data_IF_410624919068
#
_entry.id   IF_410624919068
#
_cell.length_a   1.000
_cell.length_b   1.000
_cell.length_c   1.000
_cell.angle_alpha   90.00
_cell.angle_beta   90.00
_cell.angle_gamma   90.00
#
_symmetry.space_group_name_H-M   'P 1'
#
loop_
_entity.id
_entity.type
_entity.pdbx_description
1 polymer ?
#
# COMPACT_ATOMS: atom_id res chain seq x y z
N UNK A 1 16.56 -7.58 1.90
CA UNK A 1 17.55 -8.54 1.54
C UNK A 1 16.88 -9.43 2.91
N UNK A 2 17.99 -10.85 2.15
CA UNK A 2 17.59 -12.02 3.61
C UNK A 2 19.01 -12.26 4.18
N UNK A 3 18.53 -11.94 5.54
CA UNK A 3 19.16 -12.23 6.69
C UNK A 3 19.04 -13.93 7.12
N UNK A 4 20.26 -14.11 8.03
CA UNK A 4 20.15 -15.33 8.86
C UNK A 4 19.53 -14.18 10.26
N UNK A 5 18.40 -14.89 10.56
CA UNK A 5 18.28 -14.47 11.67
C UNK A 5 18.86 -14.27 13.46
N UNK A 6 19.85 -14.79 13.62
CA UNK A 6 21.00 -15.07 14.49
C UNK A 6 21.64 -13.81 14.46
N UNK A 7 22.35 -14.13 13.42
CA UNK A 7 23.79 -13.02 13.06
C UNK A 7 23.43 -12.03 12.20
N UNK A 8 22.29 -11.49 11.79
CA UNK A 8 22.09 -10.76 11.04
C UNK A 8 22.75 -10.44 9.54
N UNK A 9 23.74 -11.48 9.32
CA UNK A 9 24.96 -11.38 7.84
C UNK A 9 23.60 -11.95 7.01
N UNK A 10 24.11 -11.61 5.66
CA UNK A 10 23.45 -12.14 4.19
C UNK A 10 23.37 -13.88 4.59
N UNK A 11 22.00 -14.15 4.78
CA UNK A 11 21.66 -15.55 4.17
C UNK A 11 22.35 -16.45 3.64
N UNK A 12 22.85 -17.99 4.05
CA UNK A 12 23.37 -18.45 2.96
C UNK A 12 22.47 -19.82 2.81
N UNK A 13 21.30 -19.49 3.30
CA UNK A 13 20.32 -20.83 3.43
C UNK A 13 19.42 -20.68 1.83
N UNK A 14 19.06 -21.55 1.70
CA UNK A 14 18.05 -21.30 -0.02
C UNK A 14 16.92 -20.56 0.32
N UNK A 15 17.03 -20.13 -1.41
CA UNK A 15 15.79 -19.03 -1.32
C UNK A 15 15.04 -19.52 -1.53
N UNK A 16 13.27 -18.96 -0.46
CA UNK A 16 11.93 -18.75 -1.43
C UNK A 16 11.79 -17.91 -2.21
N UNK A 17 11.29 -18.61 -3.67
CA UNK A 17 11.10 -18.25 -4.86
C UNK A 17 9.37 -17.46 -4.80
N UNK A 18 9.32 -17.88 -3.71
CA UNK A 18 7.75 -16.96 -3.55
C UNK A 18 7.61 -16.00 -2.53
N UNK A 19 8.77 -15.69 -2.06
CA UNK A 19 8.99 -14.96 -0.57
C UNK A 19 9.57 -13.50 -1.46
N UNK A 20 8.55 -12.48 -1.02
CA UNK A 20 8.86 -11.04 -1.32
C UNK A 20 7.64 -10.18 -2.10
N UNK A 21 7.95 -9.07 -2.40
CA UNK A 21 7.01 -8.14 -2.86
C UNK A 21 6.03 -8.53 -4.17
N UNK A 22 4.27 -8.52 -3.43
CA UNK A 22 3.68 -8.58 -4.88
C UNK A 22 2.97 -6.92 -4.79
N UNK A 23 2.77 -6.57 -5.93
CA UNK A 23 1.89 -6.13 -6.79
C UNK A 23 0.72 -6.44 -7.33
N UNK A 24 -0.47 -5.87 -7.33
CA UNK A 24 -1.47 -6.04 -8.27
C UNK A 24 -1.52 -5.14 -8.83
N UNK A 25 -1.88 -5.01 -10.37
CA UNK A 25 -1.86 -3.90 -11.54
C UNK A 25 -2.97 -3.87 -11.81
N UNK A 26 -3.32 -3.09 -12.52
CA UNK A 26 -4.94 -2.24 -12.98
C UNK A 26 -5.51 -3.73 -14.21
N UNK A 27 -5.06 -4.60 -13.98
CA UNK A 27 -6.24 -5.88 -14.51
C UNK A 27 -6.37 -6.70 -13.34
N UNK A 28 -5.97 -6.03 -12.45
CA UNK A 28 -6.39 -6.83 -10.90
C UNK A 28 -5.47 -8.71 -11.05
N UNK A 29 -4.52 -8.31 -11.89
CA UNK A 29 -3.40 -9.61 -11.61
C UNK A 29 -2.60 -9.38 -10.73
N UNK A 30 -2.22 -9.93 -9.62
CA UNK A 30 -1.12 -9.94 -9.04
C UNK A 30 0.23 -10.81 -9.65
N UNK A 31 1.61 -9.67 -9.27
CA UNK A 31 2.85 -9.91 -9.41
C UNK A 31 3.83 -10.11 -8.82
N UNK A 32 4.53 -10.86 -8.54
CA UNK A 32 5.92 -10.86 -7.92
C UNK A 32 6.64 -9.98 -8.55
N UNK A 33 7.01 -8.42 -8.03
CA UNK A 33 8.09 -7.89 -7.72
C UNK A 33 9.47 -8.11 -7.80
N UNK A 34 10.45 -8.38 -9.22
CA UNK A 34 11.89 -8.55 -8.85
C UNK A 34 12.35 -7.14 -9.03
N UNK A 35 13.27 -7.00 -7.81
CA UNK A 35 14.03 -5.85 -7.56
C UNK A 35 15.41 -5.82 -8.00
N UNK A 36 16.57 -5.67 -8.64
CA UNK A 36 17.80 -5.64 -8.51
C UNK A 36 18.58 -4.91 -7.46
N UNK A 37 19.64 -5.43 -6.65
CA UNK A 37 20.69 -5.37 -5.81
C UNK A 37 21.11 -3.87 -5.35
N UNK A 38 20.85 -3.59 -6.85
CA UNK A 38 21.52 -2.18 -6.99
C UNK A 38 20.36 -1.15 -7.37
N UNK A 39 19.35 -1.57 -7.01
CA UNK A 39 18.41 -0.67 -7.69
C UNK A 39 17.81 0.17 -6.43
N UNK A 40 16.82 1.06 -6.38
CA UNK A 40 15.75 1.23 -5.14
C UNK A 40 14.46 1.07 -6.12
N UNK A 41 12.81 0.57 -5.41
CA UNK A 41 12.05 0.93 -6.31
C UNK A 41 11.08 1.84 -5.37
N UNK A 42 10.45 2.98 -6.53
CA UNK A 42 9.48 4.04 -6.15
C UNK A 42 8.17 3.61 -6.33
N UNK A 43 6.93 3.86 -5.66
CA UNK A 43 6.21 3.07 -5.73
C UNK A 43 4.80 4.83 -5.53
N UNK A 44 4.14 4.88 -6.04
CA UNK A 44 3.31 6.44 -6.01
C UNK A 44 1.70 5.92 -4.94
N UNK A 45 1.90 6.51 -4.03
CA UNK A 45 0.80 6.83 -3.43
C UNK A 45 -0.61 7.44 -3.42
N UNK A 46 -1.61 7.35 -2.95
CA UNK A 46 -2.93 8.19 -3.16
C UNK A 46 -2.72 9.54 -3.23
N UNK A 47 -2.13 10.11 -2.92
CA UNK A 47 -1.74 11.49 -2.94
C UNK A 47 -1.14 12.03 -4.28
N UNK A 48 0.04 11.09 -4.27
CA UNK A 48 0.01 11.68 -6.10
C UNK A 48 -1.41 10.93 -7.20
N UNK A 49 -1.98 10.24 -6.65
CA UNK A 49 -3.33 9.84 -7.91
C UNK A 49 -4.37 11.32 -7.66
N UNK A 50 -4.87 11.30 -6.32
CA UNK A 50 -5.68 12.86 -6.18
C UNK A 50 -4.87 13.81 -6.92
N UNK A 51 -3.68 14.45 -6.60
CA UNK A 51 -2.95 15.18 -7.34
C UNK A 51 -2.76 15.27 -8.74
N UNK A 52 -3.20 14.20 -9.37
CA UNK A 52 -2.52 14.12 -10.99
C UNK A 52 -3.75 14.18 -11.43
N UNK A 53 -5.08 13.77 -10.83
CA UNK A 53 -5.93 13.69 -11.48
C UNK A 53 -6.71 12.27 -12.14
N UNK A 54 -5.66 11.69 -11.36
CA UNK A 54 -5.66 9.88 -11.37
C UNK A 54 -5.14 9.58 -13.01
N UNK A 55 -4.32 10.31 -13.37
CA UNK A 55 -3.27 9.93 -14.24
C UNK A 55 -2.39 9.18 -13.90
N UNK A 56 -1.71 9.31 -12.61
CA UNK A 56 -1.03 8.52 -12.05
C UNK A 56 -2.01 7.59 -10.81
N UNK A 57 -1.95 6.47 -10.83
CA UNK A 57 -2.78 5.20 -10.10
C UNK A 57 -1.92 4.63 -8.74
N UNK A 58 -2.36 4.74 -7.60
CA UNK A 58 -2.02 3.84 -6.48
C UNK A 58 -2.29 2.59 -6.53
N UNK A 59 -1.38 1.31 -6.56
CA UNK A 59 -1.29 0.23 -6.80
C UNK A 59 -1.78 -0.50 -5.44
N UNK A 60 -2.36 -1.44 -5.11
CA UNK A 60 -1.79 -2.68 -3.64
C UNK A 60 -1.20 -3.30 -3.94
N UNK A 61 -0.37 -3.42 -2.89
CA UNK A 61 0.67 -4.20 -2.59
C UNK A 61 0.94 -4.81 -1.36
N UNK A 62 1.43 -5.72 -1.37
CA UNK A 62 1.74 -7.23 -0.66
C UNK A 62 2.78 -7.32 0.04
N UNK A 63 3.53 -8.13 0.76
CA UNK A 63 4.94 -8.75 0.88
C UNK A 63 4.31 -9.93 1.44
N UNK A 64 4.95 -10.82 1.01
CA UNK A 64 5.07 -12.31 1.02
C UNK A 64 5.84 -12.77 2.16
N UNK A 65 5.68 -13.36 3.53
CA UNK A 65 7.06 -13.84 4.47
C UNK A 65 7.74 -15.03 3.38
N UNK A 66 8.75 -15.49 4.31
CA UNK A 66 9.52 -16.53 3.79
C UNK A 66 9.12 -17.62 4.57
N UNK A 67 8.86 -19.19 3.83
CA UNK A 67 8.74 -20.01 4.74
C UNK A 67 9.94 -20.82 4.92
N UNK A 68 11.22 -20.03 4.51
CA UNK A 68 12.72 -20.68 5.26
C UNK A 68 13.08 -20.27 6.90
N UNK A 69 12.72 -21.59 7.45
CA UNK A 69 12.96 -20.87 9.17
C UNK A 69 14.22 -20.33 9.18
N UNK A 70 14.24 -19.80 10.32
CA UNK A 70 15.33 -18.43 10.86
C UNK A 70 16.33 -17.94 10.12
N UNK A 71 15.35 -17.32 9.10
CA UNK A 71 15.63 -15.70 8.17
C UNK A 71 15.12 -14.86 8.95
N UNK A 72 15.51 -13.86 8.58
CA UNK A 72 14.80 -12.43 8.18
C UNK A 72 14.65 -11.81 7.19
N UNK A 73 13.24 -10.77 6.57
CA UNK A 73 13.50 -9.91 5.29
C UNK A 73 13.82 -8.81 5.60
N UNK A 74 14.53 -8.22 5.52
CA UNK A 74 14.75 -6.83 5.44
C UNK A 74 14.63 -5.77 4.66
N UNK A 75 13.76 -4.48 4.68
CA UNK A 75 13.00 -3.70 4.18
C UNK A 75 13.08 -2.06 4.80
N UNK A 76 13.58 -1.33 4.34
CA UNK A 76 13.62 -0.07 4.22
C UNK A 76 12.61 0.83 3.49
N UNK A 77 11.36 1.23 3.96
CA UNK A 77 10.33 1.95 3.36
C UNK A 77 10.60 3.58 3.78
N UNK A 78 10.46 3.92 2.85
CA UNK A 78 10.74 5.53 2.87
C UNK A 78 9.70 6.13 2.64
N UNK A 79 8.47 7.06 2.99
CA UNK A 79 7.82 7.57 2.36
C UNK A 79 7.66 9.69 2.12
N UNK A 80 7.83 9.74 0.70
CA UNK A 80 7.49 11.14 0.49
C UNK A 80 6.45 11.48 0.49
N UNK A 81 6.34 12.64 1.22
CA UNK A 81 4.63 12.76 1.65
C UNK A 81 4.25 14.64 1.34
N UNK A 82 3.66 14.82 0.95
CA UNK A 82 3.10 16.65 1.11
C UNK A 82 2.85 16.89 2.30
N UNK A 83 3.52 18.17 2.30
CA UNK A 83 2.91 18.85 3.11
C UNK A 83 1.38 18.80 4.28
N UNK A 84 1.59 18.76 5.41
CA UNK A 84 0.41 18.23 6.36
C UNK A 84 -0.75 19.33 6.02
N UNK A 85 -0.73 20.51 5.87
CA UNK A 85 -1.67 21.64 5.40
C UNK A 85 -1.85 21.62 4.05
N UNK A 86 -1.20 20.76 3.15
CA UNK A 86 -0.93 20.87 1.69
C UNK A 86 -2.82 20.59 0.79
N UNK A 87 -3.30 21.34 0.53
CA UNK A 87 -4.59 21.02 -0.20
C UNK A 87 -4.24 20.18 -0.98
N UNK A 88 -4.79 18.85 -1.10
CA UNK A 88 -5.28 18.04 -1.97
C UNK A 88 -6.27 18.38 -3.38
N UNK A 89 -6.29 19.20 -4.22
CA UNK A 89 -7.28 19.68 -4.85
C UNK A 89 -7.07 18.74 -6.19
N UNK A 90 -7.89 18.09 -6.46
CA UNK A 90 -7.87 17.39 -8.22
C UNK A 90 -7.42 18.34 -9.35
N UNK A 91 -6.77 18.00 -10.02
CA UNK A 91 -6.43 19.49 -11.20
C UNK A 91 -7.34 19.94 -12.06
N UNK A 92 -7.78 20.60 -12.09
CA UNK A 92 -8.69 21.41 -13.46
C UNK A 92 -8.74 20.46 -14.39
N UNK A 93 -10.33 20.07 -15.06
CA UNK A 93 -10.91 19.73 -16.06
C UNK A 93 -10.19 18.29 -15.75
N UNK A 94 -9.66 17.66 -14.59
CA UNK A 94 -9.81 16.00 -13.90
C UNK A 94 -11.17 15.96 -13.50
N UNK A 95 -11.91 14.91 -13.70
CA UNK A 95 -13.21 14.22 -12.72
C UNK A 95 -12.49 13.59 -11.62
N UNK A 96 -12.94 14.18 -10.86
CA UNK A 96 -13.05 13.51 -9.29
C UNK A 96 -13.66 11.89 -9.47
N UNK A 97 -14.61 11.77 -10.14
CA UNK A 97 -15.32 10.16 -10.17
C UNK A 97 -14.06 9.92 -10.57
N UNK A 98 -13.42 9.97 -11.29
CA UNK A 98 -12.64 8.83 -12.60
C UNK A 98 -11.60 8.81 -11.63
N UNK A 99 -11.24 9.98 -11.42
CA UNK A 99 -9.90 10.13 -10.41
C UNK A 99 -9.60 8.90 -8.97
N UNK A 100 -11.32 8.96 -7.88
CA UNK A 100 -11.37 8.15 -7.19
C UNK A 100 -11.35 6.31 -7.17
N UNK A 101 -12.28 5.91 -8.62
CA UNK A 101 -12.23 4.80 -9.36
C UNK A 101 -10.78 4.42 -9.97
N UNK A 102 -10.19 4.96 -10.19
CA UNK A 102 -8.90 4.93 -11.26
C UNK A 102 -8.22 3.96 -10.20
N UNK A 103 -7.99 3.64 -9.28
CA UNK A 103 -7.42 2.23 -8.53
C UNK A 103 -7.99 1.01 -8.79
N UNK A 104 -7.51 -0.15 -7.83
CA UNK A 104 -7.65 -1.57 -8.06
C UNK A 104 -9.04 -1.73 -6.78
N UNK A 105 -10.30 -2.06 -6.72
CA UNK A 105 -11.56 -2.08 -5.92
C UNK A 105 -11.60 -3.93 -5.18
N UNK A 106 -10.24 -3.44 -4.14
CA UNK A 106 -9.88 -4.79 -3.50
C UNK A 106 -10.98 -4.59 -2.03
N UNK A 107 -11.77 -5.75 -1.17
CA UNK A 107 -11.78 -5.36 -0.12
C UNK A 107 -10.99 -4.98 1.18
N UNK A 108 -9.72 -5.30 0.70
CA UNK A 108 -8.21 -5.07 2.31
C UNK A 108 -8.10 -3.83 1.54
N UNK A 109 -8.60 -2.93 1.28
CA UNK A 109 -8.39 -1.42 1.07
C UNK A 109 -9.12 -0.62 0.66
N UNK A 110 -9.49 0.08 1.80
CA UNK A 110 -10.79 0.92 1.84
C UNK A 110 -10.45 1.91 0.76
N UNK A 111 -11.55 2.07 -0.45
CA UNK A 111 -11.76 2.85 -1.80
C UNK A 111 -11.57 4.16 -1.54
N UNK A 112 -10.88 5.29 -2.31
CA UNK A 112 -10.74 6.17 -2.14
C UNK A 112 -11.59 7.14 -1.95
N UNK A 113 -12.45 6.83 -2.91
CA UNK A 113 -14.16 7.77 -2.68
C UNK A 113 -14.39 7.69 -1.19
N UNK A 114 -14.54 6.92 -0.18
CA UNK A 114 -14.57 7.02 1.20
C UNK A 114 -13.89 7.62 1.97
N UNK A 115 -12.86 8.33 1.22
CA UNK A 115 -11.54 9.06 2.42
C UNK A 115 -11.35 10.35 1.93
N UNK A 116 -10.95 10.55 0.53
CA UNK A 116 -11.23 12.01 -0.16
C UNK A 116 -12.72 12.57 0.20
N UNK A 117 -12.72 13.68 0.88
CA UNK A 117 -13.63 14.49 0.52
C UNK A 117 -13.53 15.64 0.09
N UNK A 118 -13.34 15.71 -0.90
CA UNK A 118 -13.09 16.76 -1.98
C UNK A 118 -12.12 17.60 -1.83
N UNK A 119 -12.27 19.24 -2.72
CA UNK A 119 -11.05 20.00 -2.97
C UNK A 119 -10.39 20.84 -1.86
N UNK A 120 -11.16 20.99 -0.88
CA UNK A 120 -10.47 21.26 0.24
C UNK A 120 -9.75 20.51 1.32
N UNK A 121 -9.69 19.25 1.15
CA UNK A 121 -8.96 18.75 2.03
C UNK A 121 -7.77 18.96 1.31
N UNK A 122 -6.85 18.87 3.40
CA UNK A 122 -5.50 18.61 3.29
C UNK A 122 -5.02 17.52 3.09
N UNK A 123 -3.50 17.29 3.13
CA UNK A 123 -3.33 15.78 3.07
C UNK A 123 -3.03 15.38 4.51
N UNK A 124 -3.51 15.79 5.64
CA UNK A 124 -3.24 15.91 7.19
C UNK A 124 -4.80 15.24 7.26
N UNK A 125 -5.71 16.13 6.79
CA UNK A 125 -7.39 15.59 6.77
C UNK A 125 -7.26 14.70 6.18
N UNK A 126 -6.90 14.14 4.99
CA UNK A 126 -7.18 13.02 4.47
C UNK A 126 -6.78 11.73 5.00
N UNK A 127 -5.31 11.72 5.73
CA UNK A 127 -4.78 10.90 5.95
C UNK A 127 -5.47 10.58 7.29
N UNK A 128 -5.84 11.51 7.88
CA UNK A 128 -6.90 11.01 9.59
C UNK A 128 -8.31 10.18 8.84
N UNK A 129 -8.61 10.80 7.90
CA UNK A 129 -9.72 10.19 7.34
C UNK A 129 -9.50 8.51 6.80
N UNK A 130 -7.86 8.53 5.86
CA UNK A 130 -7.61 7.03 5.60
C UNK A 130 -7.70 6.35 6.85
N UNK A 131 -6.73 6.70 8.06
CA UNK A 131 -6.42 5.99 9.40
C UNK A 131 -8.16 5.49 9.47
N UNK A 132 -9.01 6.48 9.84
CA UNK A 132 -10.33 6.00 10.57
C UNK A 132 -10.99 4.92 10.04
N UNK A 133 -10.89 5.11 8.53
CA UNK A 133 -11.70 4.01 7.20
C UNK A 133 -10.43 2.38 7.37
N UNK A 134 -9.26 2.43 7.42
CA UNK A 134 -8.27 1.16 7.65
C UNK A 134 -8.47 0.86 9.02
N UNK A 135 -8.44 1.28 10.21
CA UNK A 135 -8.43 0.91 11.70
C UNK A 135 -10.27 0.08 12.01
N UNK A 136 -10.99 1.35 11.26
CA UNK A 136 -12.58 0.88 11.64
C UNK A 136 -12.85 -0.40 10.89
N UNK A 137 -12.37 -0.71 9.70
CA UNK A 137 -12.19 -2.33 8.97
C UNK A 137 -11.94 -3.21 9.75
N UNK A 138 -11.09 -3.26 10.46
CA UNK A 138 -10.06 -4.31 11.81
C UNK A 138 -11.08 -4.51 12.22
N UNK A 139 -11.63 -3.99 13.07
CA UNK A 139 -12.96 -3.85 14.32
C UNK A 139 -14.03 -4.62 13.69
N UNK A 140 -14.47 -4.24 12.69
CA UNK A 140 -15.53 -5.18 11.84
C UNK A 140 -15.25 -6.80 11.79
N UNK A 141 -13.87 -7.02 11.51
CA UNK A 141 -13.73 -8.59 11.03
C UNK A 141 -13.43 -9.25 12.07
N UNK A 142 -12.91 -8.92 13.70
CA UNK A 142 -12.79 -9.40 14.50
C UNK A 142 -14.14 -10.15 15.49
N UNK A 143 -15.56 -9.48 14.94
CA UNK A 143 -16.75 -9.69 15.83
C UNK A 143 -16.96 -10.90 15.20
N UNK A 144 -16.91 -11.94 14.14
CA UNK A 144 -17.32 -13.06 13.84
C UNK A 144 -16.63 -14.48 14.06
N UNK A 145 -15.39 -14.15 15.24
CA UNK A 145 -15.58 -15.74 15.55
C UNK A 145 -16.00 -16.30 16.56
N UNK A 146 -17.10 -17.26 16.74
CA UNK A 146 -17.95 -18.12 17.86
C UNK A 146 -17.18 -18.59 18.49
N UNK A 147 -16.87 -18.70 19.48
CA UNK A 147 -16.76 -19.59 20.65
C UNK A 147 -17.11 -21.25 20.19
N UNK A 148 -16.50 -21.77 20.09
CA UNK A 148 -17.07 -23.10 20.79
C UNK A 148 -16.14 -23.87 21.92
N UNK A 149 -16.96 -24.13 23.15
CA UNK A 149 -16.43 -24.96 23.89
C UNK A 149 -15.90 -26.14 23.50
#
# INVERSE_FOLDING_TARGET
MILDAATGQPSTKPKDTEAGLYVQNRRCEVLQVQLPSDCIAFQLGEAAQIMTGGHLVATPHMVKGSSVPDVSREQLAVFFEPDWDRVMAVPEGSSTDDMVNAGANIPEVPHLAKRYRGPSVTFGQFLEDSFREYYNMKLSVVVGGEETV
#
